data_IF_144674722492
#
_entry.id   IF_144674722492
#
_cell.length_a   1.000
_cell.length_b   1.000
_cell.length_c   1.000
_cell.angle_alpha   90.00
_cell.angle_beta   90.00
_cell.angle_gamma   90.00
#
_symmetry.space_group_name_H-M   'P 1'
#
loop_
_entity.id
_entity.type
_entity.pdbx_description
1 polymer ?
#
# COMPACT_ATOMS: atom_id res chain seq x y z
N UNK A 1 11.88 12.00 15.74
CA UNK A 1 10.62 11.44 15.14
C UNK A 1 10.63 10.06 16.01
N UNK A 2 9.77 9.25 16.38
CA UNK A 2 9.83 8.39 17.50
C UNK A 2 9.71 7.26 16.84
N UNK A 3 9.92 5.82 17.21
CA UNK A 3 9.85 5.00 16.31
C UNK A 3 9.11 4.35 15.90
N UNK A 4 8.32 4.22 17.08
CA UNK A 4 6.61 3.63 17.16
C UNK A 4 5.92 4.16 15.60
N UNK A 5 6.04 6.02 15.02
CA UNK A 5 5.84 6.27 14.07
C UNK A 5 6.33 6.44 13.00
N UNK A 6 7.25 5.64 12.80
CA UNK A 6 8.36 5.32 11.88
C UNK A 6 8.06 4.50 10.66
N UNK A 7 7.96 5.43 9.52
CA UNK A 7 7.39 3.72 8.02
C UNK A 7 9.24 3.67 8.04
N UNK A 8 9.31 2.52 7.80
CA UNK A 8 10.51 1.59 7.93
C UNK A 8 10.53 1.28 6.28
N UNK A 9 11.43 2.02 5.53
CA UNK A 9 11.76 1.45 4.02
C UNK A 9 12.19 0.34 3.66
N UNK A 10 11.79 -0.90 2.91
CA UNK A 10 11.97 -1.74 2.72
C UNK A 10 12.38 -2.36 1.36
N UNK A 11 13.28 -3.63 1.43
CA UNK A 11 12.94 -4.11 -0.08
C UNK A 11 12.18 -4.97 -0.05
N UNK A 12 11.49 -5.04 -1.48
CA UNK A 12 10.39 -5.68 -1.82
C UNK A 12 10.55 -7.05 -2.06
N UNK A 13 11.61 -7.68 -2.50
CA UNK A 13 12.21 -9.26 -2.80
C UNK A 13 12.37 -9.53 -1.28
N UNK A 14 12.97 -9.10 -0.37
CA UNK A 14 13.36 -9.38 1.07
C UNK A 14 11.99 -9.66 1.82
N UNK A 15 11.12 -9.03 1.39
CA UNK A 15 9.57 -8.76 2.21
C UNK A 15 8.84 -10.16 1.69
N UNK A 16 8.55 -9.67 0.00
CA UNK A 16 7.63 -10.65 -0.34
C UNK A 16 8.48 -11.44 -1.73
N UNK A 17 9.14 -12.76 -0.66
CA UNK A 17 9.96 -13.19 -1.97
C UNK A 17 9.21 -14.14 -2.98
N UNK A 18 7.65 -14.42 -2.72
CA UNK A 18 7.19 -14.93 -3.83
C UNK A 18 6.18 -14.47 -4.78
N UNK A 19 6.72 -12.47 -4.52
CA UNK A 19 6.02 -11.82 -5.32
C UNK A 19 4.37 -11.51 -4.15
N UNK A 20 3.80 -10.61 -5.04
CA UNK A 20 2.22 -10.09 -4.98
C UNK A 20 1.29 -10.12 -6.05
N UNK A 21 0.25 -10.91 -5.58
CA UNK A 21 -1.00 -10.29 -6.51
C UNK A 21 -1.96 -9.26 -6.44
N UNK A 22 -2.08 -8.35 -6.87
CA UNK A 22 -3.23 -7.89 -6.94
C UNK A 22 -4.35 -8.24 -7.05
N UNK A 23 -5.56 -8.16 -6.00
CA UNK A 23 -6.59 -8.68 -6.12
C UNK A 23 -8.03 -7.21 -6.57
N UNK A 24 -8.60 -7.32 -7.96
CA UNK A 24 -9.24 -6.37 -7.67
C UNK A 24 -8.50 -5.37 -8.59
N UNK A 25 -9.55 -3.74 -8.49
CA UNK A 25 -8.90 -2.52 -8.54
C UNK A 25 -8.30 -2.04 -7.53
N UNK A 26 -7.52 -1.27 -8.03
CA UNK A 26 -6.67 -0.03 -7.01
C UNK A 26 -7.58 0.94 -7.23
N UNK A 27 -8.10 1.51 -5.76
CA UNK A 27 -9.03 3.18 -5.38
C UNK A 27 -8.51 3.75 -5.07
N UNK A 28 -9.58 4.80 -4.85
CA UNK A 28 -9.12 6.13 -4.05
C UNK A 28 -9.03 5.63 -2.54
N UNK A 29 -8.51 5.88 -1.73
CA UNK A 29 -8.77 5.61 0.26
C UNK A 29 -9.42 7.04 0.20
N UNK A 30 -10.38 6.86 1.25
CA UNK A 30 -11.56 8.16 1.06
C UNK A 30 -11.49 8.52 2.85
N UNK A 31 -11.68 9.41 3.23
CA UNK A 31 -11.84 9.90 4.35
C UNK A 31 -13.23 8.98 4.98
N UNK A 32 -13.54 8.67 5.97
CA UNK A 32 -14.07 8.30 6.54
C UNK A 32 -14.92 9.56 7.38
N UNK A 33 -16.73 9.68 7.20
CA UNK A 33 -17.11 10.32 7.18
C UNK A 33 -18.92 9.48 7.40
N UNK A 34 -19.48 10.33 9.16
CA UNK A 34 -20.31 9.41 9.59
C UNK A 34 -21.50 10.11 8.48
N UNK A 35 -21.44 11.17 7.86
CA UNK A 35 -22.38 11.85 7.25
C UNK A 35 -22.90 11.31 5.92
N UNK A 36 -23.39 10.57 5.52
CA UNK A 36 -23.54 9.88 4.16
C UNK A 36 -23.86 11.24 2.89
N UNK A 37 -24.79 12.08 3.49
CA UNK A 37 -24.41 13.09 2.56
C UNK A 37 -23.50 14.17 2.26
N UNK A 38 -22.19 13.65 3.18
CA UNK A 38 -20.94 14.73 2.88
C UNK A 38 -20.27 13.98 2.08
N UNK A 39 -19.57 15.07 1.44
CA UNK A 39 -18.75 14.87 0.22
C UNK A 39 -17.88 13.90 0.05
N UNK A 40 -17.51 12.84 -0.36
CA UNK A 40 -16.65 11.98 -0.04
C UNK A 40 -15.23 12.83 -0.70
N UNK A 41 -14.20 12.39 0.68
CA UNK A 41 -12.82 12.93 0.05
C UNK A 41 -11.88 12.28 0.04
N UNK A 42 -10.68 12.17 -0.55
CA UNK A 42 -9.48 11.33 -0.93
C UNK A 42 -8.87 11.57 0.22
N UNK A 43 -7.78 10.81 1.10
CA UNK A 43 -7.21 10.61 1.65
C UNK A 43 -5.88 11.09 1.05
N UNK A 44 -5.19 12.57 1.98
CA UNK A 44 -3.80 12.35 1.51
C UNK A 44 -2.82 12.13 2.67
N UNK A 45 -1.49 11.99 1.99
CA UNK A 45 -0.52 11.61 3.08
C UNK A 45 0.05 12.89 3.87
N UNK A 46 -0.55 13.49 4.82
CA UNK A 46 -0.24 14.20 5.74
C UNK A 46 -0.62 13.97 7.30
N UNK A 47 0.51 13.95 8.47
CA UNK A 47 0.26 13.19 9.66
C UNK A 47 -0.93 15.36 10.34
N UNK A 48 -1.39 14.50 11.51
CA UNK A 48 -1.74 15.75 12.18
C UNK A 48 -1.05 17.10 12.50
N UNK A 49 0.35 16.95 12.24
CA UNK A 49 1.20 18.48 12.67
C UNK A 49 1.56 18.69 11.15
N UNK A 50 0.74 18.03 10.27
CA UNK A 50 1.13 18.83 9.10
C UNK A 50 2.47 18.13 8.22
N UNK A 51 3.00 17.47 8.17
CA UNK A 51 3.61 16.57 8.08
C UNK A 51 3.28 15.52 7.08
N UNK A 52 3.83 15.16 5.68
CA UNK A 52 3.95 14.14 4.87
C UNK A 52 4.06 14.94 3.66
N UNK A 53 4.09 13.81 2.37
CA UNK A 53 4.36 14.11 0.99
C UNK A 53 3.19 15.61 0.32
N UNK A 54 1.81 15.07 1.07
CA UNK A 54 0.65 15.52 0.28
C UNK A 54 0.18 15.06 -0.76
N UNK A 55 0.53 13.81 -1.41
CA UNK A 55 0.32 13.15 -2.29
C UNK A 55 -1.48 12.03 -1.97
N UNK A 56 -2.03 12.32 -2.93
CA UNK A 56 -2.87 11.31 -2.16
C UNK A 56 -2.69 9.74 -2.40
N UNK A 57 -3.92 9.51 -1.30
CA UNK A 57 -4.02 8.21 -0.86
C UNK A 57 -4.76 7.17 -1.47
N UNK A 58 -4.16 5.81 -1.81
CA UNK A 58 -5.14 5.08 -2.89
C UNK A 58 -4.47 3.43 -2.12
N UNK A 59 -5.92 2.72 -2.02
CA UNK A 59 -5.88 1.58 -1.62
C UNK A 59 -6.19 0.46 -2.61
N UNK A 60 -5.73 -0.61 -2.16
CA UNK A 60 -5.77 -1.89 -3.08
C UNK A 60 -5.89 -3.21 -1.93
N UNK A 61 -6.07 -4.21 -2.25
CA UNK A 61 -5.87 -5.81 -1.67
C UNK A 61 -5.21 -6.43 -2.12
N UNK A 62 -4.07 -6.87 -1.87
CA UNK A 62 -2.84 -7.91 -2.37
C UNK A 62 -3.26 -9.21 -1.96
N UNK A 63 -2.46 -10.31 -2.23
CA UNK A 63 -2.26 -11.73 -2.29
C UNK A 63 -1.03 -11.64 -2.21
N UNK A 64 -0.39 -12.11 -0.56
CA UNK A 64 1.14 -12.66 -0.47
C UNK A 64 0.72 -14.36 -0.69
N UNK A 65 1.76 -14.88 -1.59
CA UNK A 65 1.24 -16.17 -1.80
C UNK A 65 1.92 -17.09 -1.17
N UNK A 66 3.36 -16.64 -0.15
CA UNK A 66 4.26 -16.81 0.61
C UNK A 66 3.21 -17.18 1.65
N UNK A 67 2.01 -16.51 2.12
CA UNK A 67 1.51 -16.66 3.75
C UNK A 67 0.47 -18.15 2.85
N UNK A 68 0.41 -18.19 1.91
CA UNK A 68 -0.72 -19.93 2.04
C UNK A 68 -0.19 -20.85 2.61
N UNK A 69 1.10 -21.05 3.13
CA UNK A 69 1.84 -22.03 3.74
C UNK A 69 0.98 -22.17 5.10
N UNK A 70 0.60 -20.76 5.38
CA UNK A 70 0.24 -20.97 6.92
C UNK A 70 -1.25 -20.97 6.69
N UNK A 71 -1.65 -21.06 5.89
CA UNK A 71 -3.79 -21.08 5.89
C UNK A 71 -3.69 -19.73 5.09
N UNK A 72 -4.90 -20.08 4.30
CA UNK A 72 -5.55 -18.93 3.36
C UNK A 72 -5.81 -17.64 4.09
N UNK A 73 -6.13 -17.72 5.66
CA UNK A 73 -6.53 -16.29 5.91
C UNK A 73 -5.13 -15.38 6.31
N UNK A 74 -4.22 -15.87 5.96
CA UNK A 74 -2.68 -15.13 5.85
C UNK A 74 -2.55 -14.83 4.90
N UNK A 75 -3.26 -14.83 3.39
CA UNK A 75 -2.83 -14.70 2.05
C UNK A 75 -3.08 -13.09 1.87
N UNK A 76 -3.86 -12.94 1.97
CA UNK A 76 -4.54 -11.34 2.02
C UNK A 76 -3.92 -9.61 3.01
N UNK A 77 -3.78 -9.31 2.17
CA UNK A 77 -3.18 -7.77 2.78
C UNK A 77 -3.97 -6.75 2.24
N UNK A 78 -3.99 -5.72 3.20
CA UNK A 78 -4.44 -3.98 2.24
C UNK A 78 -3.27 -3.48 2.38
N UNK A 79 -2.61 -2.85 1.46
CA UNK A 79 -2.15 -1.69 0.82
C UNK A 79 -1.89 -0.59 0.53
N UNK A 80 -1.74 0.27 0.82
CA UNK A 80 -2.08 1.95 0.42
C UNK A 80 -0.42 1.87 -0.48
N UNK A 81 -1.21 3.10 -1.67
CA UNK A 81 -0.24 3.88 -2.10
C UNK A 81 -0.29 5.10 -2.09
N UNK A 82 0.89 6.09 -1.95
CA UNK A 82 0.85 7.05 -1.70
C UNK A 82 1.78 7.63 -3.07
N UNK A 83 0.59 8.62 -4.01
CA UNK A 83 0.97 9.03 -5.39
C UNK A 83 -0.06 10.26 -5.76
N UNK A 84 0.54 11.19 -6.76
CA UNK A 84 -0.61 11.78 -7.02
C UNK A 84 -1.52 11.37 -8.36
N UNK A 85 -1.07 10.48 -8.74
CA UNK A 85 -1.38 9.66 -10.35
C UNK A 85 -1.83 8.48 -9.52
N UNK A 86 -3.25 7.81 -9.72
CA UNK A 86 -3.53 6.35 -9.50
C UNK A 86 -2.69 5.20 -10.23
N UNK A 87 -1.67 4.60 -9.00
CA UNK A 87 -1.19 3.52 -9.78
C UNK A 87 -1.53 2.31 -10.79
N UNK A 88 -1.24 2.07 -12.14
CA UNK A 88 -1.78 1.60 -12.96
C UNK A 88 -0.91 -0.02 -13.13
N UNK A 89 -1.66 -0.96 -12.84
CA UNK A 89 -1.14 -2.57 -12.86
C UNK A 89 -0.93 -3.01 -14.15
N UNK A 90 -0.05 -3.94 -14.16
CA UNK A 90 0.32 -4.36 -15.30
C UNK A 90 -1.02 -4.99 -16.12
N UNK A 91 -1.12 -5.09 -17.66
CA UNK A 91 -2.41 -5.40 -18.35
C UNK A 91 -1.95 -6.76 -18.31
N UNK A 92 -1.33 -7.93 -17.83
CA UNK A 92 -1.30 -9.40 -17.76
C UNK A 92 -1.68 -10.18 -16.46
N UNK A 93 -2.76 -10.95 -16.76
CA UNK A 93 -3.96 -11.37 -15.65
C UNK A 93 -3.30 -12.85 -15.62
N UNK A 94 -3.04 -13.51 -14.25
CA UNK A 94 -3.13 -14.85 -14.23
C UNK A 94 -4.37 -15.31 -13.94
N UNK A 95 -5.39 -14.62 -13.67
CA UNK A 95 -6.30 -14.91 -13.64
C UNK A 95 -7.55 -14.34 -13.56
N UNK A 96 -8.44 -13.63 -13.94
CA UNK A 96 -9.47 -12.60 -14.01
C UNK A 96 -9.08 -12.09 -12.29
N UNK A 97 -8.96 -10.58 -12.62
CA UNK A 97 -8.79 -9.96 -11.78
C UNK A 97 -7.74 -10.34 -10.70
N UNK A 98 -6.68 -11.26 -11.14
CA UNK A 98 -5.54 -11.23 -10.25
C UNK A 98 -4.17 -11.14 -11.13
N UNK A 99 -3.78 -10.03 -10.83
CA UNK A 99 -2.34 -9.62 -11.62
C UNK A 99 -1.11 -9.30 -10.60
N UNK A 100 -0.10 -10.11 -10.87
CA UNK A 100 1.38 -9.85 -10.47
C UNK A 100 1.54 -8.50 -10.39
N UNK A 101 1.93 -8.58 -9.24
CA UNK A 101 2.99 -6.45 -9.07
C UNK A 101 4.06 -6.53 -8.54
N UNK A 102 5.09 -6.13 -8.46
CA UNK A 102 6.19 -5.40 -7.90
C UNK A 102 5.91 -4.20 -7.21
N UNK A 103 6.00 -3.68 -5.78
CA UNK A 103 6.04 -2.89 -5.55
C UNK A 103 7.31 -1.95 -5.62
N UNK A 104 7.39 -0.38 -5.63
CA UNK A 104 8.10 0.69 -5.50
C UNK A 104 7.80 1.08 -4.14
N UNK A 105 8.98 1.51 -3.56
CA UNK A 105 9.14 2.58 -2.87
C UNK A 105 8.15 1.91 -1.12
N UNK A 106 8.40 0.07 -1.71
CA UNK A 106 7.82 -0.73 -0.27
C UNK A 106 7.98 0.38 1.57
N UNK A 107 7.10 0.47 2.03
CA UNK A 107 7.42 1.18 3.32
C UNK A 107 6.67 0.44 4.49
N UNK A 108 7.04 -0.32 5.46
CA UNK A 108 6.40 -1.15 6.65
C UNK A 108 6.08 -0.37 7.65
N UNK A 109 5.22 -0.07 8.33
CA UNK A 109 4.85 0.24 9.62
C UNK A 109 4.72 -0.53 10.86
N UNK A 110 5.02 -1.31 11.76
CA UNK A 110 4.13 -2.18 12.69
C UNK A 110 3.53 -1.67 13.55
N UNK A 111 2.50 -2.44 13.96
CA UNK A 111 1.47 -1.84 14.56
C UNK A 111 1.09 -3.43 15.39
N UNK A 112 0.19 -3.31 16.52
CA UNK A 112 -0.17 -4.39 17.39
C UNK A 112 -1.66 -4.78 16.66
N UNK A 113 -2.05 -5.68 16.20
CA UNK A 113 -3.88 -6.36 15.70
C UNK A 113 -4.27 -7.53 16.69
N UNK A 114 -4.95 -7.83 17.01
CA UNK A 114 -5.90 -8.70 17.83
C UNK A 114 -6.34 -7.95 18.97
N UNK A 115 -7.55 -8.49 19.88
CA UNK A 115 -8.20 -8.16 21.08
C UNK A 115 -7.41 -9.05 22.47
N UNK A 116 -7.58 -8.53 23.37
CA UNK A 116 -7.25 -8.82 24.49
C UNK A 116 -5.66 -9.64 24.77
N UNK A 117 -5.36 -10.97 25.03
CA UNK A 117 -4.85 -11.99 25.02
C UNK A 117 -4.01 -12.34 24.02
N UNK A 118 -4.95 -12.28 22.79
CA UNK A 118 -4.67 -12.83 21.02
C UNK A 118 -4.13 -12.15 20.25
N UNK A 119 -2.93 -10.76 21.04
CA UNK A 119 -2.82 -9.94 19.99
C UNK A 119 -1.60 -10.14 19.42
N UNK A 120 -0.70 -10.08 18.09
CA UNK A 120 -0.15 -10.06 17.47
C UNK A 120 0.68 -8.79 16.42
N UNK A 121 1.78 -9.17 15.96
CA UNK A 121 2.18 -7.76 15.52
C UNK A 121 1.93 -7.76 14.04
N UNK A 122 1.29 -6.96 13.55
CA UNK A 122 0.82 -6.82 12.15
C UNK A 122 1.85 -5.52 11.35
N UNK A 123 1.26 -5.02 10.39
CA UNK A 123 2.33 -4.24 9.70
C UNK A 123 1.31 -3.62 8.98
N UNK A 124 1.28 -2.02 8.89
CA UNK A 124 0.59 -1.23 7.36
C UNK A 124 1.51 -1.32 6.72
N UNK A 125 1.92 -1.20 5.48
CA UNK A 125 2.11 -1.40 4.43
C UNK A 125 1.68 -0.65 3.48
N UNK A 126 2.81 0.23 2.81
CA UNK A 126 2.85 1.37 1.92
C UNK A 126 3.65 1.36 1.07
N UNK A 127 3.26 1.87 -0.57
CA UNK A 127 4.40 2.17 -1.65
C UNK A 127 4.17 3.15 -2.34
N UNK A 128 5.01 4.48 -2.93
CA UNK A 128 4.86 4.62 -3.91
C UNK A 128 4.72 4.60 -5.37
N UNK A 129 4.51 2.90 -5.54
CA UNK A 129 4.32 2.91 -7.12
C UNK A 129 4.43 1.62 -7.42
N UNK A 130 4.27 1.00 -8.73
CA UNK A 130 4.23 -0.53 -9.20
C UNK A 130 5.23 -0.49 -10.55
N UNK A 131 5.95 -1.46 -9.96
CA UNK A 131 7.45 -1.35 -11.58
C UNK A 131 6.56 -1.96 -12.75
N UNK A 132 6.92 -0.85 -13.60
CA UNK A 132 6.33 -0.78 -14.65
C UNK A 132 5.40 -0.04 -14.92
N UNK A 133 4.79 0.88 -14.03
CA UNK A 133 3.90 1.65 -14.56
C UNK A 133 4.18 2.92 -15.29
N UNK A 134 2.84 3.03 -16.32
CA UNK A 134 3.48 3.96 -17.06
C UNK A 134 2.43 4.82 -16.71
N UNK A 135 1.63 5.43 -16.01
CA UNK A 135 0.35 6.40 -15.41
C UNK A 135 1.61 7.84 -15.19
N UNK A 136 2.31 7.63 -15.04
CA UNK A 136 2.72 9.19 -14.29
C UNK A 136 2.95 9.06 -12.65
N UNK A 137 2.72 7.96 -12.38
CA UNK A 137 3.09 8.00 -10.59
C UNK A 137 4.42 7.38 -10.40
N UNK A 138 4.92 6.45 -11.03
CA UNK A 138 6.56 5.86 -11.05
C UNK A 138 7.12 6.98 -11.35
N UNK A 139 6.85 7.55 -12.16
CA UNK A 139 7.52 9.01 -12.38
C UNK A 139 7.91 10.04 -11.58
N UNK A 140 6.35 10.63 -11.20
CA UNK A 140 6.77 11.47 -9.96
C UNK A 140 7.74 10.76 -9.12
N UNK A 141 7.76 9.58 -8.42
CA UNK A 141 8.59 9.15 -7.64
C UNK A 141 10.03 9.14 -8.11
N UNK A 142 10.48 8.43 -9.08
CA UNK A 142 11.67 8.72 -9.81
C UNK A 142 12.46 10.35 -10.13
N UNK A 143 11.55 11.24 -10.03
CA UNK A 143 12.27 12.60 -9.99
C UNK A 143 12.33 13.24 -8.68
N UNK A 144 11.52 12.34 -7.34
CA UNK A 144 12.18 12.61 -6.30
C UNK A 144 13.19 11.90 -5.34
N UNK A 145 13.58 10.85 -6.26
CA UNK A 145 14.72 10.06 -5.94
C UNK A 145 15.82 10.67 -6.69
N UNK A 146 15.56 11.20 -7.82
CA UNK A 146 16.84 12.12 -7.99
C UNK A 146 17.09 13.24 -7.37
N UNK A 147 16.10 13.84 -7.03
CA UNK A 147 16.38 14.82 -6.30
C UNK A 147 16.71 15.14 -4.81
N UNK A 148 16.72 13.79 -4.28
CA UNK A 148 17.14 13.30 -3.09
C UNK A 148 18.85 13.09 -3.31
#
# INVERSE_FOLDING_TARGET
>A
MALKDMWIPTDFAAVFPQGLMLVGAIEADEEFSSDRNAPKRQKIDMDREGNGSRKRMWKATVMDPAGAGKGAKNTGLDITFIADVMPSPPADEVAPGFRPIVLEGLMLKPRVTGNGEFKSIGFYIRATGIKGDKSGARVNNLAADKAA
#
